data_IF_161217822512
#
_entry.id   IF_161217822512
#
_cell.length_a   1.000
_cell.length_b   1.000
_cell.length_c   1.000
_cell.angle_alpha   90.00
_cell.angle_beta   90.00
_cell.angle_gamma   90.00
#
_symmetry.space_group_name_H-M   'P 1'
#
loop_
_entity.id
_entity.type
_entity.pdbx_description
1 polymer ?
#
# COMPACT_ATOMS: atom_id res chain seq x y z
N UNK A 1 6.13 7.47 18.19
CA UNK A 1 6.76 6.99 17.03
C UNK A 1 7.06 7.95 15.99
N UNK A 2 8.17 8.80 15.57
CA UNK A 2 8.44 9.82 14.92
C UNK A 2 7.40 9.52 13.43
N UNK A 3 7.37 10.77 12.57
CA UNK A 3 6.91 11.08 11.38
C UNK A 3 6.83 9.50 10.37
N UNK A 4 8.50 9.43 10.27
CA UNK A 4 9.36 8.32 9.36
C UNK A 4 8.73 6.83 9.95
N UNK A 5 8.52 6.70 11.24
CA UNK A 5 8.52 5.28 11.70
C UNK A 5 6.62 5.22 11.00
N UNK A 6 5.85 6.51 11.22
CA UNK A 6 4.40 6.22 10.94
C UNK A 6 4.24 6.12 9.35
N UNK A 7 5.11 6.31 8.19
CA UNK A 7 5.17 6.85 6.96
C UNK A 7 5.59 5.26 6.36
N UNK A 8 6.67 5.00 6.97
CA UNK A 8 6.53 3.07 6.99
C UNK A 8 5.66 2.36 7.00
N UNK A 9 5.24 2.78 8.38
CA UNK A 9 3.96 1.59 8.44
C UNK A 9 2.58 2.11 7.43
N UNK A 10 2.59 2.89 7.09
CA UNK A 10 1.49 3.06 6.42
C UNK A 10 2.05 2.55 5.02
N UNK A 11 3.52 2.92 4.49
CA UNK A 11 3.39 2.09 2.89
C UNK A 11 3.80 0.45 2.80
N UNK A 12 3.74 0.28 4.58
CA UNK A 12 3.47 -1.47 4.76
C UNK A 12 2.30 -1.56 4.58
N UNK A 13 1.45 -1.13 5.15
CA UNK A 13 -0.22 -1.17 5.43
C UNK A 13 -0.61 -1.36 3.72
N UNK A 14 -0.27 -0.36 3.25
CA UNK A 14 -0.81 -0.38 1.74
C UNK A 14 -0.23 -1.41 0.68
N UNK A 15 1.02 -1.68 1.20
CA UNK A 15 1.70 -3.08 -0.07
C UNK A 15 0.79 -4.16 0.47
N UNK A 16 0.35 -4.31 2.06
CA UNK A 16 0.02 -5.95 2.33
C UNK A 16 -1.34 -6.04 1.83
N UNK A 17 -2.09 -4.41 2.15
CA UNK A 17 -3.75 -4.79 1.17
C UNK A 17 -3.74 -5.31 0.03
N UNK A 18 -2.79 -4.25 -0.87
CA UNK A 18 -2.51 -4.49 -2.34
C UNK A 18 -2.21 -6.02 -2.65
N UNK A 19 -1.15 -6.42 -1.98
CA UNK A 19 -1.04 -8.28 -1.82
C UNK A 19 -1.90 -9.04 -1.32
N UNK A 20 -3.09 -8.80 -0.61
CA UNK A 20 -4.72 -9.41 -0.23
C UNK A 20 -5.19 -9.50 -1.56
N UNK A 21 -5.71 -8.28 -2.06
CA UNK A 21 -6.63 -8.11 -3.09
C UNK A 21 -5.98 -8.40 -4.39
N UNK A 22 -4.82 -8.65 -4.94
CA UNK A 22 -3.94 -9.49 -5.89
C UNK A 22 -4.29 -10.63 -5.75
N UNK A 23 -4.60 -11.62 -4.59
CA UNK A 23 -5.02 -13.14 -4.34
C UNK A 23 -5.88 -13.10 -4.12
N UNK A 24 -7.14 -12.49 -4.44
CA UNK A 24 -8.58 -12.59 -4.42
C UNK A 24 -9.00 -13.15 -5.54
N UNK A 25 -9.36 -14.03 -6.04
CA UNK A 25 -10.23 -14.32 -6.90
C UNK A 25 -11.11 -14.17 -7.64
N UNK A 26 -11.43 -13.60 -8.83
CA UNK A 26 -12.56 -13.16 -9.20
C UNK A 26 -13.85 -13.90 -8.93
N UNK A 27 -15.21 -13.84 -9.34
CA UNK A 27 -15.95 -14.31 -9.11
C UNK A 27 -15.70 -15.45 -10.07
N UNK A 28 -16.56 -16.65 -8.70
CA UNK A 28 -16.43 -18.27 -9.83
C UNK A 28 -14.79 -18.58 -9.94
N UNK A 29 -13.55 -17.86 -9.83
CA UNK A 29 -12.53 -18.63 -9.57
C UNK A 29 -12.15 -19.30 -8.32
N UNK A 30 -11.37 -20.37 -8.41
CA UNK A 30 -11.02 -21.69 -7.11
C UNK A 30 -9.96 -20.90 -6.41
N UNK A 31 -9.21 -19.33 -6.98
CA UNK A 31 -8.35 -18.90 -6.44
C UNK A 31 -8.29 -18.73 -5.09
N UNK A 32 -7.64 -19.13 -4.49
CA UNK A 32 -7.90 -19.04 -2.57
C UNK A 32 -6.80 -17.54 -2.46
N UNK A 33 -7.62 -16.93 -1.52
CA UNK A 33 -7.36 -15.53 -0.99
C UNK A 33 -5.97 -16.25 0.02
N UNK A 34 -4.81 -15.41 -0.19
CA UNK A 34 -3.94 -15.53 0.60
C UNK A 34 -4.00 -14.93 2.36
N UNK A 35 -4.49 -15.82 2.97
CA UNK A 35 -4.81 -15.82 4.45
C UNK A 35 -3.22 -15.11 5.41
N UNK A 36 -2.25 -15.74 4.64
CA UNK A 36 -1.26 -15.31 5.73
C UNK A 36 -0.76 -13.59 5.49
N UNK A 37 -0.91 -13.50 4.37
CA UNK A 37 -0.66 -11.58 4.12
C UNK A 37 -1.67 -11.03 4.64
N UNK A 38 -3.15 -11.32 4.88
CA UNK A 38 -3.99 -10.97 5.63
C UNK A 38 -4.24 -11.14 6.91
N UNK A 39 -3.04 -11.88 7.54
CA UNK A 39 -2.90 -11.79 8.97
C UNK A 39 -2.07 -10.48 9.31
N UNK A 40 -0.79 -11.03 8.64
CA UNK A 40 -0.13 -9.89 9.08
C UNK A 40 -0.91 -8.25 8.71
N UNK A 41 -1.62 -7.95 7.75
CA UNK A 41 -2.22 -6.71 7.64
C UNK A 41 -3.17 -6.78 9.43
N UNK A 42 -3.41 -7.62 9.66
CA UNK A 42 -4.32 -7.60 10.54
C UNK A 42 -3.94 -7.28 12.13
N UNK A 43 -2.55 -7.82 11.58
CA UNK A 43 -1.44 -7.87 13.35
C UNK A 43 -1.13 -6.02 13.35
N UNK A 44 -1.14 -5.13 12.29
CA UNK A 44 -0.91 -4.01 12.28
C UNK A 44 -2.70 -3.14 12.67
N UNK A 45 -4.10 -4.09 12.65
CA UNK A 45 -4.92 -3.96 13.04
C UNK A 45 -5.23 -3.59 14.58
N UNK A 46 -6.24 -3.04 14.94
CA UNK A 46 -6.93 -3.09 16.42
C UNK A 46 -7.98 -4.54 16.50
N UNK A 47 -7.68 -5.06 15.17
CA UNK A 47 -9.23 -6.33 15.95
C UNK A 47 -8.18 -7.46 16.56
N UNK A 48 -8.54 -8.35 17.40
CA UNK A 48 -8.39 -9.45 18.35
C UNK A 48 -8.62 -10.96 17.92
N UNK A 49 -7.76 -11.32 17.91
CA UNK A 49 -8.00 -13.08 17.22
C UNK A 49 -8.57 -13.82 17.60
N UNK A 50 -9.70 -14.58 17.75
CA UNK A 50 -10.34 -15.16 18.40
C UNK A 50 -10.75 -16.58 17.32
N UNK A 51 -10.44 -17.89 17.98
CA UNK A 51 -10.45 -18.83 17.81
C UNK A 51 -12.43 -19.33 17.90
N UNK A 52 -12.69 -19.68 16.98
CA UNK A 52 -14.35 -20.09 17.31
C UNK A 52 -14.98 -21.52 16.12
N UNK A 53 -14.69 -22.55 17.24
CA UNK A 53 -14.86 -24.02 16.07
C UNK A 53 -13.86 -24.07 15.73
N UNK A 54 -14.25 -23.54 13.77
CA UNK A 54 -13.13 -24.60 12.91
C UNK A 54 -12.97 -22.91 12.29
N UNK A 55 -13.40 -21.71 13.19
CA UNK A 55 -13.35 -20.52 12.21
C UNK A 55 -12.04 -19.67 12.53
N UNK A 56 -10.94 -19.38 12.12
CA UNK A 56 -10.39 -17.93 12.66
C UNK A 56 -11.03 -16.53 12.68
N UNK A 57 -11.53 -15.84 13.58
CA UNK A 57 -12.43 -14.46 13.35
C UNK A 57 -11.34 -13.42 14.66
N UNK A 58 -11.36 -12.20 13.64
CA UNK A 58 -10.96 -11.01 14.20
C UNK A 58 -12.38 -10.28 14.60
N UNK A 59 -12.14 -10.24 15.95
CA UNK A 59 -13.12 -9.15 16.39
C UNK A 59 -12.41 -7.67 16.73
N UNK A 60 -13.11 -6.33 16.49
CA UNK A 60 -12.64 -5.00 16.40
C UNK A 60 -13.23 -4.73 17.93
N UNK A 61 -13.45 -5.08 18.67
CA UNK A 61 -13.98 -4.61 20.14
C UNK A 61 -13.88 -6.11 20.43
N UNK A 62 -13.19 -6.75 21.65
CA UNK A 62 -13.21 -8.02 21.89
C UNK A 62 -14.19 -8.09 23.25
N UNK A 63 -14.35 -6.79 23.48
CA UNK A 63 -15.91 -6.27 24.60
C UNK A 63 -16.86 -5.89 24.82
N UNK A 64 -17.29 -5.95 23.34
CA UNK A 64 -18.41 -5.22 23.16
C UNK A 64 -18.96 -6.93 22.83
N UNK A 65 -20.21 -6.78 22.64
CA UNK A 65 -21.18 -8.15 22.95
C UNK A 65 -21.76 -8.22 20.93
N UNK A 66 -21.62 -7.13 20.45
CA UNK A 66 -21.71 -6.83 18.98
C UNK A 66 -21.09 -5.83 18.57
N UNK A 67 -20.05 -6.53 17.78
CA UNK A 67 -18.96 -5.76 16.99
C UNK A 67 -18.96 -5.98 15.78
N UNK A 68 -17.97 -5.54 14.79
CA UNK A 68 -16.89 -5.76 13.67
C UNK A 68 -16.27 -6.94 13.28
N UNK A 69 -16.93 -7.95 13.29
CA UNK A 69 -16.20 -9.64 13.03
C UNK A 69 -15.91 -9.56 11.89
N UNK A 70 -14.41 -9.68 11.41
CA UNK A 70 -13.76 -10.51 10.40
C UNK A 70 -13.40 -11.87 10.37
N UNK A 71 -13.91 -12.41 9.11
CA UNK A 71 -13.33 -14.09 9.33
C UNK A 71 -12.96 -13.79 8.30
N UNK A 72 -11.55 -14.99 9.21
CA UNK A 72 -10.15 -15.14 8.01
C UNK A 72 -10.62 -16.70 7.04
N UNK A 73 -11.63 -16.34 6.27
CA UNK A 73 -11.47 -17.14 5.54
C UNK A 73 -11.74 -16.64 3.83
N UNK A 74 -12.20 -17.37 2.28
CA UNK A 74 -11.57 -16.99 1.03
C UNK A 74 -12.64 -15.79 1.04
N UNK A 75 -13.59 -15.59 1.58
CA UNK A 75 -14.77 -14.04 1.28
C UNK A 75 -14.50 -12.96 1.84
N UNK A 76 -13.39 -13.21 3.49
CA UNK A 76 -12.67 -12.15 3.96
C UNK A 76 -14.47 -11.30 4.57
N UNK A 77 -15.55 -12.05 4.88
CA UNK A 77 -16.81 -11.56 5.31
C UNK A 77 -16.20 -10.27 6.60
N UNK A 78 -16.47 -9.14 6.83
CA UNK A 78 -16.92 -8.58 7.94
C UNK A 78 -18.20 -8.51 8.09
N UNK A 79 -18.62 -9.56 9.61
CA UNK A 79 -20.04 -9.05 9.94
C UNK A 79 -20.21 -7.62 10.79
N UNK A 80 -21.38 -7.51 11.56
CA UNK A 80 -21.71 -6.49 12.81
C UNK A 80 -22.46 -7.70 13.25
N UNK A 81 -22.53 -8.22 14.09
CA UNK A 81 -23.18 -9.32 14.97
C UNK A 81 -22.50 -9.52 16.21
N UNK A 82 -22.88 -11.01 16.70
CA UNK A 82 -22.43 -11.59 17.75
C UNK A 82 -21.51 -12.84 17.24
N UNK A 83 -20.53 -13.63 17.89
CA UNK A 83 -19.34 -14.09 17.67
C UNK A 83 -20.36 -15.93 17.13
N UNK A 84 -21.72 -16.01 17.60
CA UNK A 84 -22.32 -16.89 17.85
C UNK A 84 -23.32 -17.08 16.43
N UNK A 85 -23.45 -16.00 16.59
CA UNK A 85 -24.21 -15.98 14.67
C UNK A 85 -23.76 -16.13 13.78
N UNK A 86 -22.07 -15.63 13.88
CA UNK A 86 -21.30 -15.90 12.98
C UNK A 86 -21.06 -17.09 12.59
N UNK A 87 -20.77 -17.96 14.07
CA UNK A 87 -20.47 -19.34 13.97
C UNK A 87 -21.51 -20.18 13.53
N UNK A 88 -22.79 -20.12 13.99
CA UNK A 88 -23.93 -20.46 13.32
C UNK A 88 -24.26 -20.36 11.67
N UNK A 89 -23.88 -19.58 11.08
CA UNK A 89 -23.93 -18.87 9.96
C UNK A 89 -22.57 -19.84 9.20
N UNK A 90 -21.63 -19.80 9.57
CA UNK A 90 -20.17 -20.02 8.86
C UNK A 90 -19.71 -21.65 9.12
N UNK A 91 -20.46 -22.34 10.20
CA UNK A 91 -19.63 -23.28 10.85
C UNK A 91 -20.85 -23.98 11.87
N UNK A 92 -22.00 -24.10 10.89
CA UNK A 92 -23.41 -24.83 12.11
C UNK A 92 -22.86 -26.41 12.40
N UNK A 93 -23.56 -26.96 13.05
CA UNK A 93 -23.72 -27.88 13.99
C UNK A 93 -24.93 -28.14 13.06
N UNK A 94 -24.46 -30.12 13.22
CA UNK A 94 -25.65 -30.84 12.51
C UNK A 94 -27.47 -30.46 13.55
N UNK A 95 -27.41 -30.46 14.88
CA UNK A 95 -28.44 -29.89 15.52
C UNK A 95 -29.01 -28.48 14.73
N UNK A 96 -28.17 -27.27 14.34
CA UNK A 96 -28.37 -25.96 14.30
C UNK A 96 -28.80 -26.51 12.77
N UNK A 97 -28.29 -27.06 11.35
CA UNK A 97 -28.85 -27.36 10.34
C UNK A 97 -30.33 -28.07 10.24
N UNK A 98 -30.55 -28.66 11.35
CA UNK A 98 -32.19 -29.77 10.93
C UNK A 98 -33.22 -28.21 11.83
N UNK A 99 -32.93 -26.99 12.25
CA UNK A 99 -33.79 -26.42 12.89
C UNK A 99 -34.31 -25.11 11.55
N UNK A 100 -35.42 -25.06 11.55
CA UNK A 100 -36.21 -24.59 10.35
C UNK A 100 -35.80 -23.06 10.50
N UNK A 101 -35.73 -22.24 11.42
CA UNK A 101 -35.41 -20.93 11.75
C UNK A 101 -33.85 -20.46 11.62
N UNK A 102 -33.06 -21.50 11.96
CA UNK A 102 -32.22 -21.48 11.87
C UNK A 102 -31.11 -21.35 10.27
N UNK A 103 -31.90 -22.21 9.34
CA UNK A 103 -31.62 -22.62 7.75
C UNK A 103 -31.59 -21.14 7.81
N UNK A 104 -32.88 -20.06 7.56
CA UNK A 104 -32.88 -19.27 6.88
C UNK A 104 -32.18 -18.11 7.42
N UNK A 105 -31.33 -18.23 8.59
CA UNK A 105 -29.98 -17.76 9.19
C UNK A 105 -28.90 -17.95 8.14
N UNK A 106 -28.81 -19.21 7.90
CA UNK A 106 -27.55 -20.48 7.75
C UNK A 106 -27.75 -19.24 6.39
N UNK A 107 -28.61 -19.06 5.47
CA UNK A 107 -29.07 -19.11 3.78
C UNK A 107 -28.40 -17.94 3.54
N UNK A 108 -29.22 -17.16 4.89
CA UNK A 108 -28.93 -15.30 3.84
C UNK A 108 -28.61 -14.66 4.93
N UNK A 109 -26.82 -13.89 5.03
CA UNK A 109 -26.74 -13.03 6.18
C UNK A 109 -26.76 -11.94 5.55
N UNK A 110 -27.29 -11.03 4.70
CA UNK A 110 -27.08 -9.91 3.99
C UNK A 110 -27.70 -8.89 5.23
N UNK A 111 -28.34 -9.17 6.36
CA UNK A 111 -28.82 -8.71 7.21
C UNK A 111 -27.56 -7.94 8.34
N UNK A 112 -26.37 -9.11 8.38
CA UNK A 112 -24.92 -8.85 9.22
C UNK A 112 -24.15 -8.46 8.42
N UNK A 113 -23.75 -8.92 6.93
CA UNK A 113 -22.68 -8.69 6.36
C UNK A 113 -22.55 -7.50 6.07
N UNK A 114 -21.36 -6.72 6.67
CA UNK A 114 -21.37 -5.32 6.03
C UNK A 114 -20.43 -5.43 4.77
N UNK A 115 -19.23 -5.96 4.46
CA UNK A 115 -18.47 -6.35 3.38
C UNK A 115 -17.98 -7.19 3.17
N UNK A 116 -17.47 -8.11 2.26
CA UNK A 116 -16.68 -8.85 1.65
C UNK A 116 -15.17 -8.88 0.66
N UNK A 117 -14.35 -9.56 0.90
CA UNK A 117 -13.39 -9.45 -0.20
C UNK A 117 -12.71 -8.19 -0.26
N UNK A 118 -12.51 -7.65 -1.66
CA UNK A 118 -11.41 -6.52 -1.28
C UNK A 118 -12.14 -5.15 -0.66
N UNK A 119 -13.49 -5.37 -0.73
CA UNK A 119 -14.58 -4.08 0.22
C UNK A 119 -13.52 -4.50 1.53
N UNK A 120 -13.86 -5.02 2.75
CA UNK A 120 -13.14 -5.90 3.41
C UNK A 120 -11.85 -5.69 3.40
N UNK A 121 -11.11 -5.81 2.89
CA UNK A 121 -9.62 -5.63 3.09
C UNK A 121 -9.33 -4.03 2.95
N UNK A 122 -10.06 -3.13 2.22
CA UNK A 122 -9.87 -1.69 2.18
C UNK A 122 -10.31 -1.02 3.52
N UNK A 123 -11.54 -1.54 3.93
CA UNK A 123 -11.55 -1.14 5.23
C UNK A 123 -10.64 -1.09 6.20
N UNK A 124 -10.31 -2.52 6.55
CA UNK A 124 -9.02 -2.73 7.31
C UNK A 124 -7.88 -2.08 7.04
N UNK A 125 -7.21 -1.65 5.80
CA UNK A 125 -6.73 -0.84 5.56
C UNK A 125 -6.42 0.41 5.95
N UNK A 126 -7.76 0.91 5.88
CA UNK A 126 -8.10 2.62 5.82
C UNK A 126 -8.13 2.49 7.48
N UNK A 127 -9.31 1.43 8.02
CA UNK A 127 -8.65 1.75 9.67
C UNK A 127 -7.20 2.15 10.17
N UNK A 128 -6.43 0.82 9.83
CA UNK A 128 -5.13 0.71 10.11
C UNK A 128 -4.32 2.28 9.94
N UNK A 129 -4.35 3.01 8.63
CA UNK A 129 -4.16 3.91 8.30
C UNK A 129 -4.50 5.51 9.05
N UNK A 130 -5.81 5.29 9.76
CA UNK A 130 -6.34 6.48 10.35
C UNK A 130 -5.57 6.42 11.83
N UNK A 131 -5.03 5.45 12.31
CA UNK A 131 -4.29 5.13 13.68
C UNK A 131 -3.14 5.91 13.22
N UNK A 132 -2.97 6.26 12.32
CA UNK A 132 -0.84 6.49 12.42
C UNK A 132 -1.53 8.39 12.16
N UNK A 133 -0.04 8.85 13.25
CA UNK A 133 0.11 9.89 12.71
C UNK A 133 1.12 10.62 11.63
N UNK A 134 0.27 10.96 10.53
CA UNK A 134 1.00 11.05 9.18
C UNK A 134 0.99 12.84 9.03
N UNK A 135 0.81 13.31 10.59
CA UNK A 135 1.31 15.35 10.42
C UNK A 135 2.92 15.29 9.92
N UNK A 136 3.25 16.24 9.58
CA UNK A 136 4.68 16.33 9.63
C UNK A 136 4.83 17.86 9.16
N UNK A 137 6.25 17.99 9.71
CA UNK A 137 7.21 19.70 9.43
C UNK A 137 8.20 19.48 8.51
N UNK A 138 8.84 20.35 8.45
CA UNK A 138 10.17 20.76 7.49
C UNK A 138 11.71 19.78 8.00
N UNK A 139 11.41 19.21 9.76
CA UNK A 139 12.06 18.55 10.29
C UNK A 139 11.95 17.20 10.04
N UNK A 140 10.97 16.68 10.23
CA UNK A 140 10.72 15.26 9.82
C UNK A 140 11.25 14.98 8.30
N UNK A 141 11.06 15.95 7.72
CA UNK A 141 11.65 15.75 6.06
C UNK A 141 13.32 15.75 5.57
N UNK A 142 13.96 17.10 6.60
CA UNK A 142 15.39 16.55 7.28
C UNK A 142 16.31 15.49 7.81
N UNK A 143 15.20 14.78 8.21
CA UNK A 143 15.45 13.37 8.35
C UNK A 143 15.72 12.85 7.43
N UNK A 144 14.85 12.20 7.01
CA UNK A 144 14.35 11.63 5.39
C UNK A 144 15.64 12.31 4.61
N UNK A 145 16.32 13.52 4.42
CA UNK A 145 16.75 13.79 3.38
C UNK A 145 18.90 13.17 3.93
N UNK A 146 18.56 13.28 5.18
CA UNK A 146 20.16 13.28 6.19
C UNK A 146 20.05 11.66 6.09
N UNK A 147 18.96 10.54 6.42
CA UNK A 147 19.62 9.33 6.14
C UNK A 147 19.50 8.83 4.86
N UNK A 148 19.03 9.34 3.44
CA UNK A 148 18.98 9.31 2.36
C UNK A 148 20.54 9.62 1.64
N UNK A 149 21.02 11.01 1.66
CA UNK A 149 22.07 11.36 1.67
C UNK A 149 22.96 10.27 2.22
N UNK A 150 23.31 10.29 3.77
CA UNK A 150 24.06 9.34 4.63
C UNK A 150 23.97 7.94 3.59
N UNK A 151 22.65 7.38 3.39
CA UNK A 151 23.12 6.15 2.56
C UNK A 151 23.12 5.70 1.47
N UNK A 152 23.03 6.89 0.50
CA UNK A 152 24.14 7.21 -0.45
C UNK A 152 25.28 7.31 -0.74
N UNK A 153 25.83 7.73 0.93
CA UNK A 153 27.39 8.01 0.50
C UNK A 153 28.09 6.80 0.95
N UNK A 154 27.36 5.93 1.31
CA UNK A 154 28.08 4.96 2.22
C UNK A 154 27.52 3.31 1.19
N UNK A 155 26.93 3.57 0.07
CA UNK A 155 26.57 2.51 -0.84
C UNK A 155 25.80 1.70 -0.37
N UNK A 156 24.69 2.01 0.54
CA UNK A 156 23.92 1.74 1.03
C UNK A 156 22.27 1.71 0.42
N UNK A 157 22.02 0.65 -0.47
CA UNK A 157 20.87 0.55 -1.69
C UNK A 157 19.60 0.80 -0.93
N UNK A 158 19.64 -0.23 0.21
CA UNK A 158 18.26 -0.30 1.00
C UNK A 158 17.86 0.76 1.67
N UNK A 159 18.86 1.67 2.35
CA UNK A 159 18.37 2.96 2.85
C UNK A 159 18.81 4.07 1.99
N UNK A 160 18.65 3.83 0.43
CA UNK A 160 18.49 5.26 -0.30
C UNK A 160 17.00 4.65 -0.76
N UNK A 161 16.64 3.12 -1.29
CA UNK A 161 14.85 2.86 -1.64
C UNK A 161 14.64 3.09 -0.70
N UNK A 162 14.20 3.20 0.89
CA UNK A 162 13.56 3.53 1.46
C UNK A 162 13.28 5.17 1.60
N UNK A 163 14.67 5.83 1.18
CA UNK A 163 14.52 7.14 1.58
C UNK A 163 13.84 7.42 0.45
N UNK A 164 13.95 6.58 -0.76
CA UNK A 164 13.36 7.54 -2.00
C UNK A 164 11.39 6.70 -2.18
N UNK A 165 11.37 5.60 -1.20
CA UNK A 165 10.09 5.39 -1.39
C UNK A 165 8.49 6.18 0.07
N UNK A 166 9.86 6.95 1.03
CA UNK A 166 9.24 7.73 1.90
C UNK A 166 8.88 9.21 0.58
N UNK A 167 9.71 9.61 0.62
CA UNK A 167 9.36 10.73 -0.32
C UNK A 167 8.14 10.28 -1.59
N UNK A 168 8.31 9.00 -2.38
CA UNK A 168 7.73 9.10 -3.38
C UNK A 168 5.80 9.17 -2.61
N UNK A 169 5.92 8.00 -1.49
CA UNK A 169 4.18 8.29 -0.45
C UNK A 169 4.00 9.70 -0.55
N UNK A 170 5.09 10.73 -0.06
CA UNK A 170 4.80 11.78 0.22
C UNK A 170 3.85 12.95 -0.80
N UNK A 171 4.82 12.56 -1.84
CA UNK A 171 4.54 13.03 -3.45
C UNK A 171 3.67 12.64 -3.98
N UNK A 172 2.92 11.45 -3.51
CA UNK A 172 2.32 10.93 -4.97
C UNK A 172 2.89 10.21 -5.65
N UNK A 173 4.23 9.55 -5.58
CA UNK A 173 5.10 8.74 -7.05
C UNK A 173 4.64 7.87 -6.77
N UNK A 174 4.14 7.05 -8.23
CA UNK A 174 4.66 5.65 -8.38
C UNK A 174 5.86 5.28 -9.01
N UNK A 175 5.98 4.02 -8.26
CA UNK A 175 6.94 2.65 -9.57
C UNK A 175 7.03 2.93 -10.56
N UNK A 176 8.32 3.18 -11.25
CA UNK A 176 8.01 3.43 -12.63
C UNK A 176 7.22 1.99 -13.35
N UNK A 177 6.68 2.32 -14.46
CA UNK A 177 5.30 1.62 -15.29
C UNK A 177 6.66 0.68 -16.16
N UNK A 178 6.07 -0.45 -17.02
CA UNK A 178 6.68 -0.94 -17.80
C UNK A 178 7.61 -0.85 -19.25
N UNK A 179 6.86 0.40 -19.46
CA UNK A 179 7.58 1.47 -20.24
C UNK A 179 8.72 2.30 -20.12
N UNK A 180 9.25 2.50 -18.73
CA UNK A 180 10.14 3.32 -18.16
C UNK A 180 10.82 2.39 -17.64
N UNK A 181 10.61 0.71 -16.99
CA UNK A 181 11.82 0.08 -16.17
C UNK A 181 12.92 -0.11 -16.99
N UNK A 182 14.01 0.19 -16.08
CA UNK A 182 15.35 -0.16 -16.49
C UNK A 182 15.81 -1.19 -15.91
N UNK A 183 16.92 -2.04 -16.54
CA UNK A 183 17.25 -3.05 -15.83
C UNK A 183 18.13 -3.08 -14.41
N UNK A 184 18.02 -3.34 -13.26
CA UNK A 184 18.78 -2.79 -12.32
C UNK A 184 19.03 -1.16 -11.62
N UNK A 185 17.85 -0.62 -12.14
CA UNK A 185 17.06 0.86 -11.29
C UNK A 185 16.08 0.70 -10.74
N UNK A 186 15.67 1.68 -9.91
CA UNK A 186 14.66 1.60 -9.25
C UNK A 186 14.43 3.07 -9.51
N UNK A 187 12.92 3.23 -10.11
CA UNK A 187 12.05 4.64 -10.37
C UNK A 187 11.14 5.06 -10.14
N UNK A 188 11.23 6.01 -9.33
CA UNK A 188 9.87 7.03 -9.16
C UNK A 188 9.45 7.91 -9.53
N UNK A 189 8.09 8.27 -9.90
CA UNK A 189 7.39 9.35 -10.49
C UNK A 189 6.13 9.87 -10.84
N UNK A 190 5.87 10.79 -10.98
CA UNK A 190 4.41 11.34 -11.26
C UNK A 190 3.67 10.68 -12.36
N UNK A 191 3.00 9.11 -12.52
CA UNK A 191 2.23 8.74 -13.92
C UNK A 191 0.88 9.27 -14.09
N UNK A 192 0.68 9.56 -15.06
CA UNK A 192 -0.37 9.92 -15.97
C UNK A 192 -1.06 9.49 -17.02
N UNK A 193 -1.84 8.75 -17.06
CA UNK A 193 -2.58 8.23 -18.26
C UNK A 193 -3.27 9.44 -19.25
N UNK A 194 -3.13 9.61 -20.62
CA UNK A 194 -3.70 10.53 -21.37
C UNK A 194 -5.03 9.57 -21.68
N UNK A 195 -5.85 10.22 -22.40
CA UNK A 195 -7.05 9.74 -23.02
C UNK A 195 -6.73 8.25 -24.13
N UNK A 196 -5.50 8.61 -24.96
CA UNK A 196 -5.16 8.06 -26.10
C UNK A 196 -4.08 6.74 -25.71
N UNK A 197 -4.77 6.78 -24.13
CA UNK A 197 -3.99 5.22 -23.53
C UNK A 197 -2.19 5.55 -23.71
N UNK A 198 -1.95 6.74 -23.96
CA UNK A 198 -0.62 6.73 -23.65
C UNK A 198 -0.04 7.40 -22.06
N UNK A 199 0.72 6.62 -21.88
CA UNK A 199 1.33 6.74 -20.43
C UNK A 199 2.49 7.91 -20.26
N UNK A 200 2.23 8.95 -19.48
CA UNK A 200 3.71 9.86 -19.02
C UNK A 200 3.65 9.77 -17.84
N UNK A 201 5.07 9.62 -17.63
CA UNK A 201 5.63 9.36 -16.53
C UNK A 201 6.98 10.44 -16.34
N UNK A 202 6.61 11.33 -15.11
CA UNK A 202 7.46 12.31 -14.52
C UNK A 202 7.18 13.36 -13.97
N UNK A 203 7.89 14.47 -13.17
CA UNK A 203 9.23 14.47 -12.77
C UNK A 203 9.66 13.06 -12.35
N UNK A 204 10.72 12.38 -12.60
CA UNK A 204 11.11 11.00 -12.15
C UNK A 204 12.80 11.33 -11.61
N UNK A 205 12.66 10.33 -10.41
CA UNK A 205 14.03 9.74 -9.61
C UNK A 205 14.34 8.06 -9.80
N UNK A 206 15.65 8.40 -10.33
CA UNK A 206 16.20 6.89 -10.60
C UNK A 206 17.10 6.84 -9.85
N UNK A 207 17.24 5.89 -9.61
CA UNK A 207 18.24 5.39 -8.49
C UNK A 207 19.20 3.66 -9.20
N UNK A 208 20.16 4.07 -9.37
CA UNK A 208 20.65 2.67 -9.85
C UNK A 208 21.73 1.40 -8.80
N UNK A 209 21.00 0.16 -8.77
CA UNK A 209 21.75 -0.50 -8.22
C UNK A 209 23.43 -0.77 -7.99
N UNK A 210 23.65 -1.06 -9.02
CA UNK A 210 25.10 -1.24 -9.58
C UNK A 210 25.56 0.01 -9.90
N UNK A 211 25.55 1.27 -10.14
CA UNK A 211 26.59 2.15 -9.76
C UNK A 211 26.18 2.93 -9.04
N UNK A 212 25.56 2.51 -7.32
CA UNK A 212 25.06 3.85 -7.12
C UNK A 212 25.05 5.06 -7.16
N UNK A 213 23.76 5.60 -8.36
CA UNK A 213 24.12 6.49 -8.71
C UNK A 213 22.44 6.83 -8.68
N UNK A 214 22.25 8.33 -8.35
CA UNK A 214 20.85 8.59 -8.39
C UNK A 214 20.88 9.87 -9.27
N UNK A 215 19.94 9.92 -10.02
CA UNK A 215 19.58 10.92 -11.04
C UNK A 215 17.89 11.24 -10.97
N UNK A 216 17.58 12.68 -10.97
CA UNK A 216 16.50 13.12 -11.48
C UNK A 216 16.30 13.68 -12.59
N UNK A 217 15.59 13.32 -13.04
CA UNK A 217 14.82 14.08 -14.59
C UNK A 217 13.26 14.87 -14.20
N UNK A 218 13.29 16.44 -14.05
CA UNK A 218 12.76 17.13 -14.06
C UNK A 218 11.79 17.22 -15.31
N UNK A 219 10.88 16.82 -15.63
CA UNK A 219 10.60 16.48 -16.90
C UNK A 219 9.72 15.08 -17.09
N UNK A 220 8.43 15.70 -17.66
CA UNK A 220 7.53 14.39 -18.19
C UNK A 220 7.83 13.98 -19.44
N UNK A 221 7.56 12.71 -19.47
CA UNK A 221 7.84 11.67 -20.50
C UNK A 221 7.10 10.91 -21.03
N UNK A 222 6.28 11.05 -22.27
CA UNK A 222 5.06 9.88 -23.00
C UNK A 222 5.56 8.89 -22.95
N UNK A 223 5.14 8.10 -23.00
CA UNK A 223 5.54 6.59 -23.52
C UNK A 223 5.62 5.80 -24.99
N UNK A 224 5.21 6.81 -26.03
CA UNK A 224 5.34 7.08 -27.21
C UNK A 224 6.20 7.81 -27.77
N UNK A 225 7.16 8.61 -26.53
CA UNK A 225 7.89 9.57 -27.05
C UNK A 225 9.66 8.97 -27.18
N UNK A 226 10.08 8.52 -28.18
CA UNK A 226 11.24 7.74 -28.16
C UNK A 226 12.24 8.12 -27.86
N UNK A 227 12.28 9.78 -28.50
CA UNK A 227 13.54 10.42 -28.34
C UNK A 227 13.87 10.93 -26.90
N UNK A 228 12.38 11.25 -26.00
CA UNK A 228 12.57 11.36 -24.48
C UNK A 228 12.98 10.11 -24.31
N UNK A 229 12.89 9.35 -23.96
CA UNK A 229 12.60 7.76 -23.70
C UNK A 229 14.47 7.53 -23.65
N UNK A 230 14.83 8.13 -25.13
CA UNK A 230 16.03 7.22 -24.89
C UNK A 230 17.40 8.55 -24.58
N UNK A 231 16.72 9.84 -24.12
CA UNK A 231 16.93 10.55 -23.04
C UNK A 231 16.95 10.25 -21.94
N UNK A 232 16.03 9.29 -21.36
CA UNK A 232 15.98 8.22 -20.13
C UNK A 232 17.02 7.74 -19.93
N UNK A 233 17.62 6.63 -21.21
CA UNK A 233 18.46 6.36 -21.25
C UNK A 233 19.67 6.65 -21.30
N UNK A 234 19.92 7.74 -21.86
CA UNK A 234 21.54 8.16 -21.88
C UNK A 234 21.33 8.69 -20.55
N UNK A 235 20.71 9.66 -19.71
CA UNK A 235 21.00 9.79 -18.56
C UNK A 235 21.21 8.64 -17.24
N UNK A 236 20.35 7.59 -17.27
CA UNK A 236 20.95 6.56 -16.66
C UNK A 236 22.04 5.66 -16.87
N UNK A 237 22.70 5.88 -18.06
CA UNK A 237 23.76 5.31 -18.39
C UNK A 237 24.73 6.07 -18.17
N UNK A 238 24.64 7.18 -17.87
CA UNK A 238 25.68 8.38 -17.55
C UNK A 238 26.43 9.05 -18.96
N UNK A 239 25.68 8.95 -20.23
CA UNK A 239 25.91 9.65 -21.08
C UNK A 239 25.37 10.94 -21.33
N UNK A 240 24.43 11.54 -20.26
CA UNK A 240 23.98 12.41 -20.49
C UNK A 240 23.68 12.94 -19.08
N UNK A 241 23.79 14.22 -18.68
CA UNK A 241 23.54 15.36 -17.34
C UNK A 241 21.99 15.22 -17.21
N UNK A 242 21.68 14.33 -15.89
CA UNK A 242 20.50 14.46 -14.97
C UNK A 242 20.06 16.35 -14.86
N UNK A 243 18.51 16.10 -14.86
CA UNK A 243 18.44 17.82 -13.81
C UNK A 243 18.80 17.99 -12.54
N UNK A 244 19.50 16.73 -11.80
CA UNK A 244 19.55 16.82 -10.48
C UNK A 244 20.50 15.49 -10.19
N UNK A 245 21.77 15.51 -9.19
CA UNK A 245 22.39 14.13 -9.31
C UNK A 245 22.55 14.10 -8.20
N UNK A 246 23.21 12.76 -7.24
CA UNK A 246 23.20 12.56 -6.43
C UNK A 246 22.72 12.83 -4.78
N UNK A 247 23.00 13.59 -3.99
CA UNK A 247 22.48 14.29 -2.90
C UNK A 247 21.42 15.43 -3.31
N UNK A 248 22.04 16.12 -4.34
CA UNK A 248 20.55 17.20 -4.55
C UNK A 248 19.81 16.74 -5.13
N UNK A 249 19.69 15.60 -5.11
CA UNK A 249 17.95 14.90 -5.69
C UNK A 249 17.45 14.71 -4.51
N UNK A 250 17.67 14.56 -3.43
CA UNK A 250 16.74 14.53 -2.01
C UNK A 250 16.28 16.02 -1.67
N UNK A 251 17.21 16.78 -1.78
CA UNK A 251 16.79 18.40 -1.31
C UNK A 251 15.93 18.70 -2.29
N UNK A 252 15.82 18.36 -3.10
CA UNK A 252 14.75 18.31 -4.69
C UNK A 252 13.46 17.91 -4.18
N UNK A 253 13.25 16.60 -3.79
CA UNK A 253 12.04 15.86 -3.34
C UNK A 253 11.85 16.42 -2.22
N UNK A 254 12.30 17.40 -1.35
CA UNK A 254 12.12 17.88 0.00
C UNK A 254 11.42 19.37 0.07
N UNK A 255 12.23 20.10 -0.99
CA UNK A 255 11.27 21.20 -1.37
C UNK A 255 9.97 20.58 -2.17
N UNK A 256 9.58 20.12 -3.42
CA UNK A 256 8.79 19.75 -3.69
C UNK A 256 7.60 18.94 -2.37
N UNK A 257 8.37 18.39 -1.62
CA UNK A 257 7.47 17.66 -0.63
C UNK A 257 6.85 19.28 0.51
N UNK A 258 7.43 20.17 0.90
CA UNK A 258 7.35 21.21 1.59
C UNK A 258 6.08 22.05 1.19
N UNK A 259 6.58 21.93 -1.09
CA UNK A 259 5.22 23.15 -1.35
C UNK A 259 4.12 22.57 -0.87
N UNK A 260 4.12 21.22 -1.11
CA UNK A 260 2.33 20.16 -0.93
C UNK A 260 1.76 20.65 0.30
N UNK A 261 2.63 21.18 0.90
CA UNK A 261 2.06 21.30 2.56
C UNK A 261 1.70 22.92 2.84
N UNK A 262 2.17 23.72 1.81
CA UNK A 262 1.48 25.48 1.42
C UNK A 262 0.53 25.51 0.62
N UNK A 263 0.33 24.79 -0.59
CA UNK A 263 -0.46 24.87 -1.03
C UNK A 263 -1.96 24.20 -1.21
N UNK A 264 -1.82 23.24 0.02
CA UNK A 264 -3.15 22.53 0.66
C UNK A 264 -4.07 24.27 1.12
N UNK A 265 -5.36 23.75 0.93
CA UNK A 265 -5.90 25.03 1.54
C UNK A 265 -6.43 24.98 3.02
N UNK A 266 -6.47 25.87 3.62
CA UNK A 266 -7.13 25.32 4.45
C UNK A 266 -8.62 25.33 5.06
#
# INVERSE_FOLDING_TARGET
MSFKENLLKKIKINRLAREVIATIGPPDSDRKTDKNIMRSLLEMSTYTHRKERDLDLYLQDAAAAQTNILVLDNDLAIYNTFVEDVALRKSPTVKEMISIRNVFKILNDSDVVISKKEASVKTIQQECIEMLDLSFDASDLDEIVTDGCASLERDYADGVIESLELFAEILGYAPAPKAFQISHHKGFGVLSRKESKEVVFGPMVIYSLIHNSLNLIDRQVGSFDKEKIEFVHKVTSQKEQADAQGPDVFEYLKQKALHLVHDSPK
#
